data_IF_953630437534
#
_entry.id   IF_953630437534
#
_cell.length_a   1.000
_cell.length_b   1.000
_cell.length_c   1.000
_cell.angle_alpha   90.00
_cell.angle_beta   90.00
_cell.angle_gamma   90.00
#
_symmetry.space_group_name_H-M   'P 1'
#
loop_
_entity.id
_entity.type
_entity.pdbx_description
1 polymer ?
#
# COMPACT_ATOMS: atom_id res chain seq x y z
N UNK A 1 -23.22 -17.38 -19.73
CA UNK A 1 -22.43 -16.30 -20.42
C UNK A 1 -22.59 -14.80 -20.11
N UNK A 2 -24.04 -14.34 -20.10
CA UNK A 2 -23.78 -12.74 -19.61
C UNK A 2 -23.33 -12.41 -18.25
N UNK A 3 -23.85 -13.07 -17.28
CA UNK A 3 -23.35 -13.22 -15.98
C UNK A 3 -21.80 -13.18 -15.45
N UNK A 4 -21.55 -13.84 -16.05
CA UNK A 4 -19.65 -13.97 -16.44
C UNK A 4 -19.09 -13.02 -17.30
N UNK A 5 -19.74 -12.23 -17.57
CA UNK A 5 -19.19 -10.93 -18.79
C UNK A 5 -19.56 -9.98 -17.55
N UNK A 6 -20.70 -9.99 -16.94
CA UNK A 6 -20.92 -8.72 -16.37
C UNK A 6 -19.93 -9.11 -14.57
N UNK A 7 -19.74 -10.01 -14.32
CA UNK A 7 -18.80 -10.06 -12.79
C UNK A 7 -17.45 -9.66 -13.12
N UNK A 8 -16.94 -10.26 -14.51
CA UNK A 8 -15.92 -9.80 -15.02
C UNK A 8 -15.57 -7.94 -15.08
N UNK A 9 -16.70 -7.44 -15.97
CA UNK A 9 -16.55 -6.03 -16.10
C UNK A 9 -16.44 -5.42 -14.45
N UNK A 10 -17.14 -5.67 -13.38
CA UNK A 10 -17.59 -4.88 -12.57
C UNK A 10 -16.24 -5.17 -11.68
N UNK A 11 -15.34 -6.27 -11.53
CA UNK A 11 -14.27 -6.49 -11.03
C UNK A 11 -13.14 -5.69 -11.59
N UNK A 12 -13.26 -5.63 -12.84
CA UNK A 12 -12.29 -4.77 -13.51
C UNK A 12 -12.84 -2.85 -13.36
N UNK A 13 -13.42 -2.87 -13.08
CA UNK A 13 -14.42 -1.73 -13.07
C UNK A 13 -13.95 -1.34 -11.54
N UNK A 14 -14.21 -2.09 -10.31
CA UNK A 14 -13.98 -1.82 -8.92
C UNK A 14 -12.28 -1.47 -9.14
N UNK A 15 -11.73 -2.55 -10.00
CA UNK A 15 -10.29 -2.38 -10.19
C UNK A 15 -9.17 -0.69 -10.53
N UNK A 16 -10.42 -0.55 -11.76
CA UNK A 16 -9.78 0.39 -11.62
C UNK A 16 -9.90 1.54 -11.26
N UNK A 17 -11.14 1.38 -10.48
CA UNK A 17 -11.58 2.61 -9.48
C UNK A 17 -10.44 2.71 -8.15
N UNK A 18 -10.36 1.72 -7.44
CA UNK A 18 -8.74 1.75 -6.93
C UNK A 18 -7.67 2.15 -7.59
N UNK A 19 -6.90 1.58 -9.12
CA UNK A 19 -5.76 2.35 -8.86
C UNK A 19 -5.94 3.93 -9.20
N UNK A 20 -6.77 4.66 -10.31
CA UNK A 20 -6.96 5.75 -10.15
C UNK A 20 -7.24 6.78 -9.07
N UNK A 21 -8.29 6.04 -7.83
CA UNK A 21 -8.22 6.81 -6.37
C UNK A 21 -7.64 6.93 -5.94
N UNK A 22 -6.20 6.24 -5.71
CA UNK A 22 -5.18 5.87 -5.05
C UNK A 22 -3.88 6.98 -5.65
N UNK A 23 -3.62 6.10 -6.58
CA UNK A 23 -2.52 6.08 -7.70
C UNK A 23 -2.76 7.29 -8.77
N UNK A 24 -3.80 8.02 -9.23
CA UNK A 24 -3.72 8.50 -9.93
C UNK A 24 -2.98 10.02 -10.20
N UNK A 25 -2.24 10.18 -11.24
CA UNK A 25 -1.59 11.74 -11.42
C UNK A 25 -1.66 12.08 -12.84
N UNK A 26 -2.55 13.07 -12.90
CA UNK A 26 -2.45 14.05 -14.34
C UNK A 26 -1.46 13.69 -14.73
N UNK A 27 -0.32 14.13 -13.97
CA UNK A 27 0.85 14.35 -14.68
C UNK A 27 1.79 13.54 -15.03
N UNK A 28 1.27 11.89 -14.75
CA UNK A 28 1.81 10.80 -15.55
C UNK A 28 1.95 10.87 -16.96
N UNK A 29 3.14 9.99 -16.91
CA UNK A 29 3.59 10.45 -18.17
C UNK A 29 4.62 8.92 -18.76
N UNK A 30 4.69 8.40 -19.44
CA UNK A 30 5.70 7.00 -19.73
C UNK A 30 6.86 8.45 -19.69
N UNK A 31 8.10 7.23 -19.31
CA UNK A 31 9.54 7.57 -19.33
C UNK A 31 10.24 8.13 -20.40
N UNK A 32 9.69 7.22 -21.52
CA UNK A 32 9.77 7.51 -22.86
C UNK A 32 9.52 9.37 -23.42
N UNK A 33 8.27 9.85 -22.76
CA UNK A 33 7.68 10.61 -23.44
C UNK A 33 8.67 12.12 -23.08
N UNK A 34 8.46 13.36 -23.51
CA UNK A 34 8.87 14.27 -23.52
C UNK A 34 8.13 15.37 -22.72
N UNK A 35 8.61 16.04 -21.49
CA UNK A 35 7.86 16.38 -20.71
C UNK A 35 6.59 15.51 -19.56
N UNK A 36 7.57 13.98 -19.40
CA UNK A 36 6.81 13.16 -18.41
C UNK A 36 7.12 13.72 -16.82
N UNK A 37 6.19 14.44 -16.21
CA UNK A 37 6.58 15.37 -15.15
C UNK A 37 6.64 13.97 -13.57
N UNK A 38 6.76 14.06 -12.17
CA UNK A 38 7.02 13.62 -11.95
C UNK A 38 6.92 12.12 -11.45
N UNK A 39 5.96 11.24 -12.21
CA UNK A 39 5.26 10.23 -11.81
C UNK A 39 5.83 9.32 -13.18
N UNK A 40 6.72 8.82 -13.32
CA UNK A 40 7.35 7.85 -14.47
C UNK A 40 6.69 6.54 -13.94
N UNK A 41 6.10 5.93 -15.10
CA UNK A 41 5.60 5.03 -15.33
C UNK A 41 6.24 3.76 -15.74
N UNK A 42 6.28 2.63 -15.18
CA UNK A 42 6.86 1.32 -15.93
C UNK A 42 6.97 1.11 -17.46
N UNK A 43 7.67 1.24 -17.82
CA UNK A 43 7.30 0.97 -19.67
C UNK A 43 6.38 -0.42 -19.81
N UNK A 44 5.37 -0.02 -20.79
CA UNK A 44 3.98 -1.44 -20.98
C UNK A 44 3.57 -1.10 -20.12
N UNK A 45 2.87 0.19 -19.15
CA UNK A 45 1.71 0.06 -18.43
C UNK A 45 1.20 0.86 -19.33
N UNK A 46 -0.34 1.28 -18.96
CA UNK A 46 -1.22 2.06 -19.85
C UNK A 46 -1.24 3.21 -19.12
N UNK A 47 -0.86 4.74 -19.68
CA UNK A 47 -0.59 6.16 -19.00
C UNK A 47 -2.29 6.27 -18.90
N UNK A 48 -3.16 6.04 -19.35
CA UNK A 48 -4.67 6.30 -19.64
C UNK A 48 -5.64 5.53 -18.07
N UNK A 49 -4.74 4.62 -17.53
CA UNK A 49 -5.30 4.35 -16.60
C UNK A 49 -4.83 5.05 -14.87
N UNK A 50 -3.84 5.67 -14.83
CA UNK A 50 -3.39 6.89 -14.14
C UNK A 50 -3.97 7.84 -14.16
N UNK A 51 -4.06 8.76 -15.05
CA UNK A 51 -3.75 10.59 -15.86
C UNK A 51 -5.16 10.67 -15.66
N UNK A 52 -6.25 10.28 -15.38
CA UNK A 52 -7.39 10.46 -15.27
C UNK A 52 -7.75 11.61 -14.17
N UNK A 53 -7.12 11.29 -12.96
CA UNK A 53 -7.42 12.34 -11.86
C UNK A 53 -6.27 12.40 -10.51
N UNK A 54 -5.87 13.22 -10.24
CA UNK A 54 -4.82 13.07 -9.13
C UNK A 54 -5.39 12.68 -7.96
N UNK A 55 -4.84 11.05 -7.59
CA UNK A 55 -5.22 10.62 -6.44
C UNK A 55 -4.89 10.96 -5.12
N UNK A 56 -5.36 9.90 -4.43
CA UNK A 56 -5.03 10.31 -3.00
C UNK A 56 -3.74 10.64 -2.60
N UNK A 57 -2.60 9.29 -2.53
CA UNK A 57 -1.49 9.75 -2.68
C UNK A 57 -0.56 10.77 -2.92
N UNK A 58 -1.21 11.12 -4.10
CA UNK A 58 -0.50 12.39 -4.81
C UNK A 58 -0.90 13.43 -3.99
N UNK A 59 -2.24 13.78 -3.17
CA UNK A 59 -2.78 14.97 -2.77
C UNK A 59 -2.18 14.81 -1.26
N UNK A 60 -1.88 13.42 -0.60
CA UNK A 60 -1.13 13.35 0.68
C UNK A 60 0.44 13.88 0.81
N UNK A 61 1.02 13.06 -0.71
CA UNK A 61 2.03 13.50 -0.35
C UNK A 61 2.63 15.31 -0.89
N UNK A 62 1.39 16.13 -1.83
CA UNK A 62 1.57 17.17 -1.80
C UNK A 62 0.69 18.35 -0.98
N UNK A 63 0.56 17.80 0.48
CA UNK A 63 -0.23 18.74 1.18
C UNK A 63 0.81 19.32 2.06
N UNK A 64 1.08 20.14 2.36
CA UNK A 64 2.20 20.28 3.62
C UNK A 64 1.62 20.31 4.61
N UNK A 65 0.33 20.39 5.16
CA UNK A 65 -0.05 19.95 6.41
C UNK A 65 -0.26 18.61 6.63
N UNK A 66 0.49 17.43 5.93
CA UNK A 66 0.40 16.15 5.95
C UNK A 66 1.56 15.58 7.14
N UNK A 67 1.29 14.99 8.21
CA UNK A 67 2.94 14.47 8.64
C UNK A 67 2.95 13.65 8.06
N UNK A 68 4.64 13.05 7.42
CA UNK A 68 5.02 12.11 6.81
C UNK A 68 6.28 11.31 7.80
N UNK A 69 6.26 10.17 8.16
CA UNK A 69 7.34 9.59 8.79
C UNK A 69 8.40 9.40 7.56
N UNK A 70 9.66 9.46 7.88
CA UNK A 70 10.94 9.53 6.98
C UNK A 70 11.17 8.26 7.22
N UNK A 71 11.08 7.34 6.74
CA UNK A 71 11.66 5.68 6.79
C UNK A 71 12.90 5.78 5.32
N UNK A 72 13.95 5.09 5.89
CA UNK A 72 15.46 5.08 4.91
C UNK A 72 14.53 4.14 3.86
N UNK A 73 15.18 4.41 2.85
CA UNK A 73 14.72 3.64 1.17
C UNK A 73 15.34 2.58 1.62
N UNK A 74 15.14 1.46 1.33
CA UNK A 74 15.46 -0.08 0.97
C UNK A 74 16.59 -0.06 -0.30
N UNK A 75 17.76 -0.23 0.20
CA UNK A 75 19.28 -0.13 -0.80
C UNK A 75 19.03 -1.11 -2.33
N UNK A 76 17.84 -2.20 -1.88
CA UNK A 76 18.21 -3.39 -2.58
C UNK A 76 17.62 -2.78 -3.87
N UNK A 77 17.68 -3.60 -5.01
CA UNK A 77 17.73 -3.33 -6.43
C UNK A 77 16.61 -3.85 -7.10
N UNK A 78 16.09 -4.91 -6.49
CA UNK A 78 15.24 -5.74 -7.00
C UNK A 78 14.16 -5.77 -6.15
N UNK A 79 12.58 -6.43 -6.48
CA UNK A 79 11.52 -6.74 -5.69
C UNK A 79 11.49 -7.72 -4.86
N UNK A 80 12.15 -9.18 -5.17
CA UNK A 80 12.72 -9.68 -5.01
C UNK A 80 13.37 -10.10 -3.48
N UNK A 81 14.65 -8.40 -3.81
CA UNK A 81 15.57 -8.68 -2.23
C UNK A 81 14.92 -7.60 -1.67
N UNK A 82 14.09 -6.55 -2.30
CA UNK A 82 13.53 -6.01 -1.26
C UNK A 82 12.55 -6.37 -0.34
N UNK A 83 11.75 -7.42 -0.60
CA UNK A 83 10.84 -8.15 0.02
C UNK A 83 11.76 -8.98 1.14
N UNK A 84 12.86 -9.72 0.25
CA UNK A 84 13.82 -10.53 1.43
C UNK A 84 14.48 -9.55 2.57
N UNK A 85 14.65 -8.73 2.28
CA UNK A 85 14.99 -7.36 3.34
C UNK A 85 14.01 -7.29 4.42
N UNK A 86 12.71 -7.27 3.89
CA UNK A 86 11.57 -7.01 5.06
C UNK A 86 11.43 -8.14 5.82
N UNK A 87 11.57 -9.24 5.05
CA UNK A 87 11.61 -10.91 6.04
C UNK A 87 12.95 -10.43 7.09
N UNK A 88 14.04 -9.91 6.93
CA UNK A 88 15.04 -9.98 7.87
C UNK A 88 14.22 -9.91 9.75
N UNK A 89 14.41 -10.64 10.63
CA UNK A 89 14.74 -10.31 11.44
C UNK A 89 14.13 -8.69 12.39
N UNK A 90 12.99 -8.32 12.69
CA UNK A 90 13.07 -7.29 13.20
C UNK A 90 12.53 -6.31 12.32
N UNK A 91 12.29 -6.51 10.95
CA UNK A 91 12.81 -5.27 10.03
C UNK A 91 11.62 -4.48 9.69
N UNK A 92 10.35 -5.17 9.61
CA UNK A 92 8.50 -5.27 9.06
C UNK A 92 8.20 -4.48 10.62
N UNK A 93 9.14 -5.07 11.74
CA UNK A 93 8.41 -4.71 13.39
C UNK A 93 8.80 -3.56 13.60
N UNK A 94 9.87 -3.17 13.48
CA UNK A 94 10.91 -1.74 13.15
C UNK A 94 10.24 -0.77 12.47
N UNK A 95 9.40 -0.83 11.31
CA UNK A 95 9.47 -0.29 10.33
C UNK A 95 7.24 0.25 10.72
N UNK A 96 7.02 -0.50 11.21
CA UNK A 96 5.67 -0.36 11.68
C UNK A 96 5.80 0.18 13.43
N UNK A 97 6.47 -0.20 14.33
CA UNK A 97 6.92 0.82 15.20
C UNK A 97 7.64 2.34 15.03
N UNK A 98 8.10 2.10 14.01
CA UNK A 98 8.12 3.53 13.60
C UNK A 98 7.30 4.47 13.48
N UNK A 99 6.02 3.99 12.22
CA UNK A 99 5.14 4.71 11.79
C UNK A 99 4.12 5.13 13.08
N UNK A 100 3.97 3.92 13.84
CA UNK A 100 3.21 4.32 15.13
C UNK A 100 3.77 5.11 16.35
N UNK A 101 5.31 5.04 16.22
CA UNK A 101 5.20 6.33 17.02
C UNK A 101 5.68 7.63 16.83
N UNK A 102 5.37 7.76 15.72
CA UNK A 102 5.78 9.39 15.22
C UNK A 102 4.37 9.52 14.48
N UNK A 103 3.03 8.67 14.93
CA UNK A 103 1.68 9.22 14.87
C UNK A 103 0.96 10.12 15.46
N UNK A 104 0.54 11.09 15.27
CA UNK A 104 -0.42 11.42 16.21
C UNK A 104 -1.25 10.98 17.13
N UNK A 105 -0.95 10.97 18.32
CA UNK A 105 -1.63 10.61 19.65
C UNK A 105 -3.15 10.50 19.60
N UNK A 106 -3.87 11.31 18.59
CA UNK A 106 -4.85 12.12 18.65
C UNK A 106 -5.52 10.21 17.81
N UNK A 107 -4.53 10.27 16.83
CA UNK A 107 -5.02 9.05 15.30
C UNK A 107 -4.88 7.77 16.37
N UNK A 108 -3.79 7.37 16.42
CA UNK A 108 -3.57 6.11 17.81
C UNK A 108 -4.51 5.63 18.45
N UNK A 109 -5.24 6.80 19.66
CA UNK A 109 -6.01 6.65 20.44
C UNK A 109 -7.27 6.81 19.73
N UNK A 110 -7.71 6.89 18.47
CA UNK A 110 -9.51 6.88 18.02
C UNK A 110 -9.37 5.11 17.35
N UNK A 111 -10.57 4.72 17.86
CA UNK A 111 -11.13 3.36 17.86
C UNK A 111 -11.24 3.09 16.54
N UNK A 112 -11.64 4.05 15.35
CA UNK A 112 -11.70 4.23 14.00
C UNK A 112 -10.78 3.92 13.36
N UNK A 113 -9.23 4.62 14.35
CA UNK A 113 -7.99 4.78 13.03
C UNK A 113 -7.62 2.88 12.23
N UNK A 114 -7.18 3.20 10.91
CA UNK A 114 -7.14 2.17 10.58
C UNK A 114 -5.63 2.00 9.90
N UNK A 115 -4.50 1.63 10.30
CA UNK A 115 -3.51 1.61 9.20
C UNK A 115 -3.51 0.76 8.24
N UNK A 116 -3.44 1.46 6.71
CA UNK A 116 -3.46 0.52 5.70
C UNK A 116 -2.20 0.27 5.46
N UNK A 117 -1.92 -1.02 4.94
CA UNK A 117 -0.65 -1.35 4.62
C UNK A 117 -1.03 -2.62 3.01
N UNK A 118 0.36 -2.45 2.58
CA UNK A 118 0.71 -3.52 1.30
C UNK A 118 0.23 -5.12 2.03
N UNK A 119 0.62 -6.17 1.18
CA UNK A 119 0.05 -7.31 1.41
C UNK A 119 1.71 -8.23 1.90
N UNK A 120 2.36 -7.46 1.25
CA UNK A 120 3.95 -7.83 1.45
C UNK A 120 4.88 -7.78 2.89
N UNK A 121 3.98 -6.22 3.32
CA UNK A 121 4.35 -5.62 4.05
C UNK A 121 3.80 -6.61 5.69
N UNK A 122 1.83 -6.64 5.45
CA UNK A 122 1.51 -7.35 6.42
C UNK A 122 2.06 -8.88 6.52
N UNK A 123 2.27 -9.69 5.75
CA UNK A 123 2.72 -10.98 5.62
C UNK A 123 4.52 -10.62 6.23
N UNK A 124 5.10 -9.62 6.36
CA UNK A 124 6.72 -9.82 6.71
C UNK A 124 6.22 -9.31 8.21
N UNK A 125 5.51 -8.42 8.76
CA UNK A 125 5.71 -8.76 9.97
C UNK A 125 4.73 -9.91 10.70
N UNK A 126 4.17 -10.47 10.42
CA UNK A 126 3.03 -11.89 10.98
C UNK A 126 3.91 -12.47 10.69
N UNK A 127 5.40 -12.49 9.87
CA UNK A 127 6.45 -13.77 9.88
C UNK A 127 7.28 -13.13 10.96
N UNK A 128 8.13 -11.73 11.21
CA UNK A 128 8.55 -11.39 11.93
C UNK A 128 8.16 -11.47 13.90
N UNK A 129 6.46 -11.32 14.27
CA UNK A 129 5.71 -11.26 14.93
C UNK A 129 5.80 -13.28 15.76
N UNK A 130 6.37 -13.92 14.53
CA UNK A 130 5.94 -15.47 14.67
C UNK A 130 7.21 -15.83 14.93
N UNK A 131 8.18 -15.32 14.60
CA UNK A 131 9.77 -15.96 14.61
C UNK A 131 10.39 -15.40 16.38
N UNK A 132 9.90 -13.62 16.17
CA UNK A 132 10.71 -13.34 17.20
C UNK A 132 10.55 -12.95 18.69
N UNK A 133 8.64 -13.27 18.46
CA UNK A 133 8.37 -13.21 19.87
C UNK A 133 7.12 -14.03 19.80
N UNK A 134 7.08 -14.86 19.34
CA UNK A 134 5.76 -16.70 18.74
C UNK A 134 4.43 -16.29 19.06
N UNK A 135 4.36 -15.28 18.84
CA UNK A 135 3.01 -14.34 18.46
C UNK A 135 2.26 -14.94 17.13
N UNK A 136 1.20 -14.76 17.32
CA UNK A 136 0.11 -14.70 15.83
C UNK A 136 -0.60 -13.92 16.04
N UNK A 137 -0.55 -13.27 15.03
CA UNK A 137 -1.74 -11.89 14.55
C UNK A 137 -2.43 -12.59 13.59
N UNK A 138 -3.77 -12.89 13.99
CA UNK A 138 -5.16 -13.45 13.49
C UNK A 138 -5.42 -12.14 12.48
N UNK A 139 -5.94 -12.64 11.11
CA UNK A 139 -6.59 -12.03 9.97
C UNK A 139 -7.45 -12.43 10.21
N UNK A 140 -8.36 -11.58 9.85
CA UNK A 140 -9.74 -11.75 9.48
C UNK A 140 -10.50 -11.00 8.21
N UNK A 141 -10.98 -11.82 7.13
CA UNK A 141 -11.30 -11.15 6.54
C UNK A 141 -13.03 -10.39 6.46
N UNK A 142 -13.00 -9.49 5.90
CA UNK A 142 -13.79 -8.45 5.63
C UNK A 142 -14.85 -8.54 4.59
N UNK A 143 -14.32 -8.51 3.77
CA UNK A 143 -14.97 -8.52 2.60
C UNK A 143 -13.46 -8.31 1.14
N UNK A 144 -13.93 -8.88 0.15
CA UNK A 144 -12.73 -9.05 -0.93
C UNK A 144 -12.03 -8.35 -0.97
N UNK A 145 -10.95 -8.87 -0.92
CA UNK A 145 -9.63 -8.21 -0.88
C UNK A 145 -9.26 -7.62 0.15
N UNK A 146 -9.52 -7.11 1.78
CA UNK A 146 -9.87 -7.21 2.57
C UNK A 146 -9.81 -7.44 3.67
N UNK A 147 -8.08 -7.93 4.14
CA UNK A 147 -8.26 -8.18 5.88
C UNK A 147 -7.67 -7.69 6.79
N UNK A 148 -7.95 -8.05 8.38
CA UNK A 148 -7.82 -6.72 8.75
C UNK A 148 -7.33 -7.73 10.49
N UNK A 149 -6.39 -7.44 11.01
CA UNK A 149 -5.72 -7.95 12.33
C UNK A 149 -5.81 -6.35 13.21
N UNK A 150 -5.34 -6.60 14.39
CA UNK A 150 -5.23 -5.89 15.24
C UNK A 150 -3.22 -6.14 15.77
N UNK A 151 -2.60 -4.91 15.55
CA UNK A 151 -1.36 -4.77 16.22
C UNK A 151 -1.07 -3.84 16.97
N UNK A 152 -0.53 -3.96 18.26
CA UNK A 152 -0.46 -2.41 19.41
C UNK A 152 -1.43 -1.80 19.58
N UNK A 153 -2.85 -2.77 19.60
CA UNK A 153 -3.91 -1.90 19.52
C UNK A 153 -4.51 -1.16 18.72
N UNK A 154 -4.35 -0.62 17.26
CA UNK A 154 -4.31 -0.21 16.24
C UNK A 154 -4.41 -1.48 14.97
N UNK A 155 -5.77 -0.87 14.42
CA UNK A 155 -6.52 -1.74 13.36
C UNK A 155 -5.24 -1.73 12.30
N UNK A 156 -5.25 -2.63 11.66
CA UNK A 156 -4.50 -2.97 10.38
C UNK A 156 -5.23 -3.51 9.10
N UNK A 157 -5.30 -2.91 8.60
CA UNK A 157 -5.78 -3.31 7.06
C UNK A 157 -5.20 -3.51 5.59
N UNK A 158 -4.86 -4.78 5.44
CA UNK A 158 -4.03 -5.63 4.14
C UNK A 158 -4.95 -5.04 3.15
N UNK A 159 -4.08 -4.31 2.32
CA UNK A 159 -4.86 -3.86 0.74
C UNK A 159 -3.72 -4.28 0.05
N UNK A 160 -4.40 -5.57 -0.71
CA UNK A 160 -3.83 -6.79 -1.72
C UNK A 160 -3.80 -6.10 -2.98
N UNK A 161 -4.31 -5.18 -3.60
CA UNK A 161 -4.43 -4.41 -4.80
C UNK A 161 -3.44 -3.47 -4.70
N UNK A 162 -2.96 -3.23 -3.60
CA UNK A 162 -1.59 -1.98 -3.74
C UNK A 162 -0.05 -3.01 -4.39
N UNK A 163 0.17 -4.38 -3.79
CA UNK A 163 0.85 -5.08 -4.14
C UNK A 163 0.73 -5.67 -5.68
N UNK A 164 -0.29 -5.23 -6.46
CA UNK A 164 -0.27 -5.51 -7.88
C UNK A 164 -0.10 -4.29 -8.72
N UNK A 165 0.47 -3.03 -7.86
CA UNK A 165 0.30 -1.65 -8.99
C UNK A 165 1.72 -1.33 -8.29
N UNK A 166 1.97 -1.16 -6.69
CA UNK A 166 3.07 -0.92 -6.36
C UNK A 166 4.18 -1.91 -6.93
N UNK A 167 5.69 -1.63 -8.11
CA UNK A 167 6.48 -2.64 -8.00
C UNK A 167 7.67 -1.93 -8.50
#
# INVERSE_FOLDING_TARGET
FMTIHADALQRAMEQMIWRFGWLGDKEAALASEEGGGGGKLTAGLDVSNFNVCDGLFKRIFTATATKHTAIAANSETTAALQISALRKSGAATTLVDTILMDADTRIVDDSDAVLLMTRSLADALTYDLKKTYHDIMPWEKLFDGFEVATYNGVKIARVGIWDRMIK
#
